data_IF_870963668953
#
_entry.id   IF_870963668953
#
_cell.length_a   1.000
_cell.length_b   1.000
_cell.length_c   1.000
_cell.angle_alpha   90.00
_cell.angle_beta   90.00
_cell.angle_gamma   90.00
#
_symmetry.space_group_name_H-M   'P 1'
#
loop_
_entity.id
_entity.type
_entity.pdbx_description
1 polymer ?
#
# COMPACT_ATOMS: atom_id res chain seq x y z
N UNK A 1 14.08 11.33 8.42
CA UNK A 1 13.57 10.26 8.22
C UNK A 1 11.92 10.44 7.27
N UNK A 2 12.20 10.29 6.42
CA UNK A 2 10.26 10.26 5.20
C UNK A 2 9.73 8.88 5.66
N UNK A 3 8.96 8.98 6.22
CA UNK A 3 7.47 7.85 6.27
C UNK A 3 7.53 7.11 4.88
N UNK A 4 7.23 5.65 4.28
CA UNK A 4 7.45 5.20 2.76
C UNK A 4 5.88 5.95 2.57
N UNK A 5 5.69 6.38 1.50
CA UNK A 5 4.44 6.98 1.37
C UNK A 5 3.18 5.63 0.82
N UNK A 6 3.68 5.00 0.97
CA UNK A 6 3.07 3.49 -0.03
C UNK A 6 3.68 1.93 0.72
N UNK A 7 3.00 1.20 1.12
CA UNK A 7 2.16 -0.33 1.65
C UNK A 7 1.75 -1.05 0.88
N UNK A 8 2.44 -2.35 0.34
CA UNK A 8 1.78 -2.78 -0.42
C UNK A 8 1.49 -4.55 0.68
N UNK A 9 -0.42 -4.82 0.63
CA UNK A 9 -0.33 -6.07 1.02
C UNK A 9 -0.59 -7.47 -0.18
N UNK A 10 0.66 -8.37 0.11
CA UNK A 10 0.76 -9.45 -0.60
C UNK A 10 -0.39 -10.31 -0.43
N UNK A 11 -0.94 -10.54 0.51
CA UNK A 11 -2.34 -11.56 0.53
C UNK A 11 -3.53 -11.21 -0.39
N UNK A 12 -3.97 -9.48 -0.66
CA UNK A 12 -4.64 -9.23 -1.36
C UNK A 12 -4.80 -8.34 -2.95
N UNK A 13 -2.46 -8.08 -2.66
CA UNK A 13 -2.10 -7.74 -4.11
C UNK A 13 -2.68 -6.38 -4.01
N UNK A 14 -3.13 -5.42 -3.01
CA UNK A 14 -3.45 -4.36 -2.50
C UNK A 14 -2.43 -3.23 -2.22
N UNK A 15 -1.86 -2.19 -2.85
CA UNK A 15 -1.12 -1.09 -2.18
C UNK A 15 -1.89 -0.13 -2.23
N UNK A 16 -1.95 0.40 -0.79
CA UNK A 16 -2.10 1.67 0.28
C UNK A 16 -1.28 2.33 0.46
N UNK A 17 -1.59 3.65 0.76
CA UNK A 17 -1.04 4.91 0.83
C UNK A 17 -1.35 5.50 2.21
N UNK A 18 -0.01 5.35 3.39
CA UNK A 18 0.39 5.38 4.50
C UNK A 18 -0.11 7.08 5.24
N UNK A 19 0.05 8.20 4.10
CA UNK A 19 -0.45 9.16 4.52
C UNK A 19 -2.18 9.52 4.83
N UNK A 20 -2.82 8.80 4.38
CA UNK A 20 -3.94 8.62 3.54
C UNK A 20 -4.85 8.19 3.80
N UNK A 21 -4.48 6.63 5.02
CA UNK A 21 -5.12 5.44 5.14
C UNK A 21 -6.21 5.91 5.98
N UNK A 22 -7.60 5.34 6.01
CA UNK A 22 -8.84 5.53 6.32
C UNK A 22 -8.59 3.93 7.04
N UNK A 23 -10.02 3.99 7.71
CA UNK A 23 -10.25 2.50 8.82
C UNK A 23 -10.81 1.72 7.95
N UNK A 24 -11.30 2.09 6.31
CA UNK A 24 -12.14 1.45 5.28
C UNK A 24 -11.06 0.48 4.96
N UNK A 25 -9.75 1.32 4.66
CA UNK A 25 -8.73 0.62 4.12
C UNK A 25 -8.28 -0.55 4.38
N UNK A 26 -8.19 -1.06 5.77
CA UNK A 26 -7.85 -2.61 6.82
C UNK A 26 -6.59 -2.48 6.44
N UNK A 27 -5.71 -1.43 6.44
CA UNK A 27 -4.53 -1.38 6.29
C UNK A 27 -3.58 -2.07 8.22
N UNK A 28 -4.09 -1.53 8.86
CA UNK A 28 -3.47 -2.01 10.26
C UNK A 28 -4.06 -3.45 10.58
N UNK A 29 -4.71 -4.70 9.66
CA UNK A 29 -4.78 -6.21 9.44
C UNK A 29 -4.02 -6.44 8.46
N UNK A 30 -3.22 -6.09 7.66
CA UNK A 30 -2.24 -6.68 6.71
C UNK A 30 -0.66 -7.42 7.89
N UNK A 31 -0.89 -8.42 7.96
CA UNK A 31 -0.02 -9.32 8.52
C UNK A 31 1.73 -9.05 8.21
N UNK A 32 2.48 -9.27 9.12
CA UNK A 32 3.87 -8.51 9.05
C UNK A 32 4.43 -9.41 8.05
N UNK A 33 4.31 -10.67 7.70
CA UNK A 33 4.92 -11.32 6.29
C UNK A 33 4.25 -10.79 5.40
N UNK A 34 2.80 -10.15 5.51
CA UNK A 34 2.51 -10.04 3.88
C UNK A 34 2.46 -8.71 3.61
N UNK A 35 3.49 -7.91 4.24
CA UNK A 35 3.70 -6.17 4.11
C UNK A 35 4.75 -6.84 2.87
N UNK A 36 4.73 -5.51 1.66
CA UNK A 36 5.55 -5.24 1.10
C UNK A 36 5.82 -3.84 1.22
N UNK A 37 7.08 -3.34 1.10
CA UNK A 37 7.65 -2.28 0.70
C UNK A 37 7.96 -1.95 -0.55
N UNK A 38 8.29 -0.68 -1.45
CA UNK A 38 8.73 -0.38 -2.90
C UNK A 38 9.75 0.03 -2.73
N UNK A 39 10.51 0.02 -3.92
CA UNK A 39 11.76 0.55 -4.11
C UNK A 39 11.76 1.02 -5.59
N UNK A 40 11.34 2.59 -6.22
CA UNK A 40 11.30 3.83 -5.67
C UNK A 40 9.63 3.47 -4.79
N UNK A 41 10.22 4.19 -3.48
CA UNK A 41 8.33 4.21 -2.56
C UNK A 41 7.74 5.14 -3.64
N UNK A 42 6.72 4.61 -5.10
CA UNK A 42 5.95 5.27 -5.05
C UNK A 42 4.71 4.54 -5.71
N UNK A 43 3.65 5.07 -6.49
CA UNK A 43 2.51 4.15 -6.66
C UNK A 43 2.84 3.50 -8.14
N UNK A 44 3.64 4.37 -8.75
CA UNK A 44 3.83 3.81 -10.34
C UNK A 44 4.41 1.93 -9.80
N UNK A 45 5.76 2.42 -9.44
CA UNK A 45 6.28 0.72 -8.41
C UNK A 45 5.68 -0.29 -8.45
N UNK A 46 4.33 0.29 -7.36
CA UNK A 46 3.51 -0.94 -7.05
C UNK A 46 2.40 -1.27 -7.76
N UNK A 47 2.01 -0.80 -8.98
CA UNK A 47 1.88 -0.98 -10.44
C UNK A 47 2.25 -1.57 -10.88
N UNK A 48 3.78 -1.16 -11.03
CA UNK A 48 4.66 -2.19 -11.69
C UNK A 48 4.54 -3.41 -11.41
N UNK A 49 4.94 -3.81 -9.76
CA UNK A 49 4.92 -5.33 -9.54
C UNK A 49 3.82 -5.84 -9.26
N UNK A 50 2.17 -5.33 -9.98
CA UNK A 50 1.28 -5.61 -10.12
C UNK A 50 0.08 -5.99 -8.93
N UNK A 51 0.17 -4.73 -8.24
CA UNK A 51 -0.37 -4.50 -7.16
C UNK A 51 -1.66 -3.47 -7.34
N UNK A 52 -2.77 -3.61 -7.01
CA UNK A 52 -3.97 -2.94 -7.27
C UNK A 52 -3.89 -2.09 -6.14
N UNK A 53 -4.61 -0.25 -6.73
CA UNK A 53 -4.51 1.04 -5.86
C UNK A 53 -5.73 0.55 -4.75
N UNK A 54 -5.57 0.50 -3.43
CA UNK A 54 -6.62 0.77 -2.47
C UNK A 54 -7.61 1.56 -2.53
N UNK A 55 -8.99 1.32 -2.90
CA UNK A 55 -9.80 2.51 -3.33
C UNK A 55 -10.42 3.22 -2.36
N UNK A 56 -9.86 2.80 -1.19
CA UNK A 56 -10.15 3.88 0.31
C UNK A 56 -9.26 4.83 0.57
N UNK A 57 -8.02 4.58 0.34
CA UNK A 57 -7.11 5.33 1.09
C UNK A 57 -6.19 5.98 0.03
N UNK A 58 -6.53 5.11 -1.53
CA UNK A 58 -6.08 6.09 -2.99
C UNK A 58 -7.17 6.10 -3.99
N UNK A 59 -7.90 7.40 -3.26
CA UNK A 59 -8.71 8.11 -4.55
C UNK A 59 -7.99 8.75 -5.49
N UNK A 60 -8.54 7.87 -6.92
CA UNK A 60 -8.10 8.93 -8.36
C UNK A 60 -8.36 10.05 -7.92
#
# INVERSE_FOLDING_TARGET
MSMPGYLGDKSENIVHHLGTMTQECNIYQIKKGDKAYFIPDTIQQALEEKYTQCKFCIKN
#
